data_IF_232082084642
#
_entry.id   IF_232082084642
#
_cell.length_a   1.000
_cell.length_b   1.000
_cell.length_c   1.000
_cell.angle_alpha   90.00
_cell.angle_beta   90.00
_cell.angle_gamma   90.00
#
_symmetry.space_group_name_H-M   'P 1'
#
loop_
_entity.id
_entity.type
_entity.pdbx_description
1 polymer ?
#
# COMPACT_ATOMS: atom_id res chain seq x y z
N UNK A 1 -13.64 4.87 -16.39
CA UNK A 1 -12.68 4.78 -15.51
C UNK A 1 -13.20 5.16 -13.86
N UNK A 2 -13.01 4.72 -12.94
CA UNK A 2 -13.54 5.01 -11.47
C UNK A 2 -12.70 6.13 -11.00
N UNK A 3 -13.50 7.25 -10.23
CA UNK A 3 -12.81 8.61 -9.83
C UNK A 3 -11.97 7.81 -8.66
N UNK A 4 -10.84 8.72 -8.36
CA UNK A 4 -10.03 8.94 -7.06
C UNK A 4 -10.85 9.28 -6.16
N UNK A 5 -11.12 8.24 -4.97
CA UNK A 5 -12.44 8.35 -3.77
C UNK A 5 -11.00 8.30 -2.70
N UNK A 6 -11.07 9.08 -1.64
CA UNK A 6 -10.54 8.76 -0.20
C UNK A 6 -10.84 7.52 0.52
N UNK A 7 -10.63 6.43 0.94
CA UNK A 7 -11.84 5.35 1.05
C UNK A 7 -10.27 4.16 1.43
N UNK A 8 -10.01 4.23 3.24
CA UNK A 8 -9.26 2.73 3.58
C UNK A 8 -8.90 1.93 3.23
N UNK A 9 -10.22 1.40 2.66
CA UNK A 9 -10.53 -0.05 1.75
C UNK A 9 -9.74 -0.14 0.43
N UNK A 10 -9.48 1.12 0.06
CA UNK A 10 -8.47 1.01 -0.76
C UNK A 10 -7.04 1.39 -1.02
N UNK A 11 -6.24 1.14 0.48
CA UNK A 11 -5.25 1.42 1.25
C UNK A 11 -4.72 -0.34 0.80
N UNK A 12 -3.89 -0.36 -0.20
CA UNK A 12 -3.03 -1.82 0.08
C UNK A 12 -2.26 -2.42 1.35
N UNK A 13 -2.12 -3.42 1.87
CA UNK A 13 -1.36 -4.23 3.18
C UNK A 13 -0.06 -3.47 3.05
N UNK A 14 0.77 -3.59 1.87
CA UNK A 14 2.22 -2.71 2.07
C UNK A 14 2.25 -0.63 2.01
N UNK A 15 1.27 -0.62 1.91
CA UNK A 15 1.15 0.98 2.07
C UNK A 15 0.70 1.83 0.72
N UNK A 16 0.82 1.00 -0.04
CA UNK A 16 0.14 1.40 -1.21
C UNK A 16 -1.31 2.10 -1.64
N UNK A 17 -1.70 2.76 -2.63
CA UNK A 17 -2.99 3.86 -2.56
C UNK A 17 -3.36 3.25 -3.36
N UNK A 18 -3.89 2.25 -3.70
CA UNK A 18 -4.61 1.43 -4.47
C UNK A 18 -5.77 2.41 -5.53
N UNK A 19 -6.53 3.05 -4.70
CA UNK A 19 -7.56 4.47 -5.40
C UNK A 19 -7.28 5.28 -6.24
N UNK A 20 -5.25 5.16 -6.47
CA UNK A 20 -5.05 5.82 -7.63
C UNK A 20 -3.89 5.19 -8.78
N UNK A 21 -4.74 3.37 -8.32
CA UNK A 21 -3.80 2.64 -9.63
C UNK A 21 -4.79 2.74 -10.60
N UNK A 22 -4.21 2.78 -11.68
CA UNK A 22 -4.58 2.52 -13.21
C UNK A 22 -5.40 1.32 -13.25
N UNK A 23 -4.94 0.19 -13.07
CA UNK A 23 -5.20 -0.90 -13.11
C UNK A 23 -6.83 -0.69 -12.18
N UNK A 24 -6.93 -0.62 -11.49
CA UNK A 24 -8.01 -0.57 -10.05
C UNK A 24 -8.83 0.68 -10.73
N UNK A 25 -8.28 1.52 -11.07
CA UNK A 25 -9.37 2.71 -11.50
C UNK A 25 -10.06 1.98 -12.82
N UNK A 26 -9.09 0.96 -13.86
CA UNK A 26 -10.27 0.70 -15.31
C UNK A 26 -10.77 -0.49 -14.98
N UNK A 27 -11.05 -1.31 -13.76
CA UNK A 27 -11.75 -2.25 -13.41
C UNK A 27 -11.09 -3.76 -13.67
N UNK A 28 -9.72 -3.56 -13.94
CA UNK A 28 -8.53 -4.48 -13.89
C UNK A 28 -8.04 -5.66 -13.30
N UNK A 29 -8.31 -5.08 -12.54
CA UNK A 29 -7.75 -5.16 -10.67
C UNK A 29 -8.82 -4.54 -9.60
N UNK A 30 -9.00 -5.86 -8.42
CA UNK A 30 -10.00 -5.57 -7.84
C UNK A 30 -9.30 -4.72 -6.24
N UNK A 31 -8.14 -4.35 -6.05
CA UNK A 31 -7.43 -3.98 -5.81
C UNK A 31 -6.79 -5.07 -4.21
N UNK A 32 -6.19 -4.29 -3.62
CA UNK A 32 -5.11 -5.00 -2.98
C UNK A 32 -6.25 -6.10 -1.72
N UNK A 33 -6.97 -5.94 -1.02
CA UNK A 33 -8.10 -6.09 -0.03
C UNK A 33 -8.73 -8.10 -0.39
N UNK A 34 -8.94 -7.16 -2.15
CA UNK A 34 -9.98 -8.53 -2.66
C UNK A 34 -9.22 -9.21 -3.66
N UNK A 35 -7.90 -9.12 -4.02
CA UNK A 35 -6.56 -9.79 -4.66
C UNK A 35 -6.25 -11.54 -4.46
N UNK A 36 -6.98 -12.60 -4.36
CA UNK A 36 -7.59 -13.62 -3.88
C UNK A 36 -6.46 -14.58 -4.75
N UNK A 37 -6.39 -13.56 -6.03
CA UNK A 37 -5.40 -14.47 -7.32
C UNK A 37 -4.04 -13.95 -6.77
N UNK A 38 -3.87 -13.31 -6.25
CA UNK A 38 -2.42 -12.68 -6.09
C UNK A 38 -1.66 -12.92 -4.73
N UNK A 39 -1.78 -14.91 -4.95
CA UNK A 39 -1.59 -15.53 -3.75
C UNK A 39 -0.02 -15.70 -3.82
N UNK A 40 0.80 -15.15 -4.56
CA UNK A 40 2.28 -14.96 -4.38
C UNK A 40 2.64 -13.97 -3.39
N UNK A 41 1.96 -12.75 -3.08
CA UNK A 41 2.38 -11.52 -2.29
C UNK A 41 2.14 -11.77 -0.66
N UNK A 42 3.21 -11.92 -0.54
CA UNK A 42 3.64 -12.41 1.17
C UNK A 42 3.07 -11.25 1.94
N UNK A 43 3.95 -10.04 1.82
CA UNK A 43 2.81 -9.29 2.59
C UNK A 43 1.32 -8.78 2.80
N UNK A 44 0.76 -9.13 1.84
CA UNK A 44 -0.81 -8.98 2.20
C UNK A 44 -1.46 -10.05 2.81
N UNK A 45 -0.65 -11.49 2.94
CA UNK A 45 -0.74 -12.82 3.73
C UNK A 45 -0.41 -12.56 4.96
N UNK A 46 0.98 -12.45 5.24
CA UNK A 46 1.38 -11.57 6.50
C UNK A 46 0.25 -10.92 7.36
N UNK A 47 -0.48 -9.66 6.70
CA UNK A 47 -1.29 -9.04 7.39
C UNK A 47 -2.74 -9.74 7.63
N UNK A 48 -3.11 -10.44 6.29
CA UNK A 48 -4.30 -11.58 6.86
C UNK A 48 -4.08 -12.20 8.04
N UNK A 49 -3.26 -12.91 8.17
CA UNK A 49 -2.77 -14.01 9.14
C UNK A 49 -2.79 -13.51 10.49
N UNK A 50 -2.42 -12.06 10.71
CA UNK A 50 -2.32 -11.20 11.97
C UNK A 50 -3.82 -10.37 11.68
N UNK A 51 -4.91 -10.14 11.16
CA UNK A 51 -5.88 -9.18 11.28
C UNK A 51 -6.03 -8.15 11.45
N UNK A 52 -4.82 -7.85 10.32
CA UNK A 52 -4.17 -6.34 10.15
C UNK A 52 -4.78 -5.56 8.40
N UNK A 53 -5.01 -4.63 8.61
CA UNK A 53 -5.45 -4.10 7.03
C UNK A 53 -4.21 -3.62 6.56
N UNK A 54 -3.17 -2.91 7.33
CA UNK A 54 -1.80 -2.63 6.55
C UNK A 54 -0.91 -2.65 7.51
N UNK A 55 0.47 -2.94 7.21
CA UNK A 55 1.49 -3.45 8.09
C UNK A 55 1.88 -1.94 8.96
N UNK A 56 1.23 -0.93 9.22
CA UNK A 56 1.44 0.24 9.81
C UNK A 56 0.65 -0.50 11.57
N UNK A 57 -0.06 -1.30 11.58
CA UNK A 57 -0.57 -1.88 12.41
C UNK A 57 0.83 -2.80 13.17
N UNK A 58 1.38 -3.71 12.13
CA UNK A 58 2.78 -4.37 12.67
C UNK A 58 3.71 -3.30 13.99
N UNK A 59 4.02 -3.67 15.04
CA UNK A 59 4.84 -2.85 16.01
C UNK A 59 6.24 -2.76 15.68
N UNK A 60 6.76 -4.06 14.78
CA UNK A 60 7.84 -3.87 13.94
C UNK A 60 8.49 -2.92 12.52
N UNK A 61 9.71 -2.38 12.44
CA UNK A 61 9.62 -1.69 11.30
C UNK A 61 9.99 -2.12 10.14
N UNK A 62 9.23 -1.98 8.96
CA UNK A 62 8.94 -2.50 7.93
C UNK A 62 10.08 -2.41 7.10
N UNK A 63 11.18 -1.62 7.72
CA UNK A 63 12.53 -1.20 6.99
C UNK A 63 13.63 -2.66 7.35
N UNK A 64 13.49 -3.06 8.44
CA UNK A 64 14.14 -4.25 8.59
C UNK A 64 13.38 -5.80 8.99
N UNK A 65 11.81 -5.77 8.16
CA UNK A 65 11.12 -6.78 8.01
C UNK A 65 11.50 -7.60 6.70
N UNK A 66 12.09 -8.61 6.80
CA UNK A 66 12.34 -9.54 5.75
C UNK A 66 11.05 -9.86 4.77
N UNK A 67 10.14 -9.88 5.37
CA UNK A 67 8.85 -10.11 4.29
C UNK A 67 8.13 -8.84 3.57
N UNK A 68 8.38 -7.57 4.43
CA UNK A 68 8.27 -6.24 3.65
C UNK A 68 9.44 -6.04 2.81
N UNK A 69 10.34 -5.82 2.89
CA UNK A 69 11.74 -5.07 2.70
C UNK A 69 12.79 -6.24 1.96
N UNK A 70 12.49 -6.81 0.68
CA UNK A 70 12.84 -7.99 0.04
C UNK A 70 14.10 -7.16 -1.15
N UNK A 71 14.64 -7.81 -1.67
CA UNK A 71 15.76 -7.63 -2.66
C UNK A 71 14.19 -6.85 -4.28
N UNK A 72 13.13 -7.39 -4.37
CA UNK A 72 12.60 -7.26 -5.51
C UNK A 72 12.36 -6.34 -5.08
N UNK A 73 12.00 -5.80 -3.52
CA UNK A 73 10.84 -4.50 -3.39
C UNK A 73 12.11 -3.24 -3.67
N UNK A 74 13.49 -3.73 -3.33
CA UNK A 74 14.18 -2.36 -2.94
C UNK A 74 14.39 -2.08 -5.07
N UNK A 75 14.83 -2.93 -5.95
CA UNK A 75 14.04 -2.38 -7.21
C UNK A 75 13.14 -2.04 -7.28
N UNK A 76 12.10 -2.74 -7.23
CA UNK A 76 10.43 -2.20 -7.44
C UNK A 76 10.26 -0.54 -7.08
N UNK A 77 10.77 -0.45 -5.90
CA UNK A 77 10.98 1.37 -5.23
C UNK A 77 11.87 2.32 -5.97
N UNK A 78 13.07 1.75 -6.24
CA UNK A 78 13.42 2.66 -7.64
C UNK A 78 12.46 2.69 -9.31
N UNK A 79 12.18 1.67 -9.59
CA UNK A 79 11.90 1.91 -10.89
C UNK A 79 10.49 3.03 -10.41
N UNK A 80 9.77 2.71 -9.53
CA UNK A 80 8.28 3.33 -9.49
C UNK A 80 8.69 4.98 -8.90
N UNK A 81 9.69 5.17 -8.25
CA UNK A 81 10.09 5.85 -7.43
C UNK A 81 9.43 6.08 -6.21
N UNK A 82 9.21 4.80 -5.26
CA UNK A 82 8.01 4.65 -4.65
C UNK A 82 9.08 4.39 -3.24
N UNK A 83 8.33 5.22 -2.21
CA UNK A 83 8.95 5.12 -0.76
C UNK A 83 7.61 4.15 -0.08
N UNK A 84 7.49 3.32 -0.18
CA UNK A 84 6.47 2.29 0.67
C UNK A 84 6.55 2.24 2.32
N UNK A 85 7.99 2.10 2.63
CA UNK A 85 8.18 2.62 4.17
C UNK A 85 7.56 3.89 4.90
N UNK A 86 8.02 5.01 3.74
CA UNK A 86 7.49 6.62 4.52
C UNK A 86 5.49 6.49 4.26
N UNK A 87 5.51 5.41 3.36
CA UNK A 87 4.02 5.12 3.49
C UNK A 87 3.07 4.69 4.50
N UNK A 88 3.87 3.39 4.93
CA UNK A 88 3.67 3.22 6.50
C UNK A 88 3.59 4.29 7.58
N UNK A 89 4.78 4.66 7.32
CA UNK A 89 5.13 5.26 8.63
C UNK A 89 4.02 7.21 8.99
N UNK A 90 3.74 7.32 7.36
CA UNK A 90 2.37 8.10 7.57
C UNK A 90 0.78 7.63 7.93
N UNK A 91 0.62 6.26 7.53
CA UNK A 91 -0.47 5.72 8.14
C UNK A 91 -0.12 5.88 9.43
N UNK A 92 0.91 5.31 10.08
CA UNK A 92 1.14 5.01 11.60
C UNK A 92 0.67 6.31 12.40
N UNK A 93 1.54 7.62 11.82
CA UNK A 93 1.44 8.85 11.97
C UNK A 93 -0.08 9.61 12.16
N UNK A 94 -0.72 9.60 11.09
CA UNK A 94 -1.86 10.45 10.93
C UNK A 94 -3.15 9.11 10.91
N UNK A 95 -2.96 8.40 10.53
CA UNK A 95 -3.84 7.42 10.34
C UNK A 95 -4.65 6.89 8.85
N UNK A 96 -5.44 5.76 8.39
CA UNK A 96 -5.48 5.34 7.31
C UNK A 96 -6.98 6.59 6.70
N UNK A 97 -7.50 6.74 7.57
CA UNK A 97 -8.45 7.98 6.59
C UNK A 97 -7.62 9.41 5.96
N UNK A 98 -6.42 10.17 6.61
CA UNK A 98 -5.90 11.30 6.42
C UNK A 98 -4.86 10.84 5.42
N UNK A 99 -4.63 9.29 5.67
CA UNK A 99 -3.36 8.96 4.07
C UNK A 99 -4.62 9.02 3.04
N UNK A 100 -5.42 8.25 3.35
CA UNK A 100 -6.02 7.92 1.84
C UNK A 100 -6.95 9.25 0.83
N UNK A 101 -7.21 10.39 1.78
CA UNK A 101 -7.70 11.94 1.54
C UNK A 101 -6.03 12.62 1.10
N UNK A 102 -5.01 12.32 1.85
CA UNK A 102 -3.67 12.61 0.75
C UNK A 102 -2.93 12.31 -0.58
N UNK A 103 -3.50 10.82 -0.95
CA UNK A 103 -2.79 10.19 -1.56
C UNK A 103 -4.44 10.22 -2.61
N UNK A 104 -5.21 10.59 -2.63
CA UNK A 104 -6.54 11.16 -3.19
C UNK A 104 -6.20 12.62 -3.91
N UNK A 105 -6.30 13.40 -3.36
CA UNK A 105 -5.29 15.18 -3.64
C UNK A 105 -4.22 14.63 -4.16
N UNK A 106 -3.36 14.18 -4.04
CA UNK A 106 -2.13 13.95 -4.84
C UNK A 106 -2.16 13.36 -5.86
N UNK A 107 -3.29 12.59 -6.50
CA UNK A 107 -3.64 10.79 -7.05
C UNK A 107 -2.47 10.39 -7.46
N UNK A 108 -1.87 10.09 -6.59
CA UNK A 108 -0.34 9.04 -6.72
C UNK A 108 -0.54 7.94 -5.64
N UNK A 109 -0.02 6.59 -6.43
CA UNK A 109 -0.06 5.30 -5.17
C UNK A 109 0.92 5.29 -4.15
N UNK A 110 2.02 5.84 -4.22
CA UNK A 110 2.74 5.87 -3.16
C UNK A 110 3.42 7.14 -3.03
N UNK A 111 4.00 7.60 -1.65
CA UNK A 111 5.32 8.47 -1.62
C UNK A 111 6.19 8.37 -2.45
N UNK A 112 6.71 9.80 -2.65
CA UNK A 112 7.99 9.48 -3.95
C UNK A 112 9.45 9.52 -2.95
N UNK A 113 10.42 9.00 -3.44
CA UNK A 113 11.50 9.32 -3.04
C UNK A 113 11.84 10.10 -2.82
N UNK A 114 12.57 11.28 -1.53
CA UNK A 114 13.55 12.37 -2.07
C UNK A 114 14.42 11.84 -2.83
#
# INVERSE_FOLDING_TARGET
MKSITASKDNIAACGLYCGACRKFLSGKCPGCNNNEKASWCKIRKCCISKGYHTCAKCEHDVRECKIYSNLISKVFALLFNSDRPACISYIREHGEIAYAEEMSKRKCQTIKRK
#
